data_IF_681144586836
#
_entry.id   IF_681144586836
#
_cell.length_a   1.000
_cell.length_b   1.000
_cell.length_c   1.000
_cell.angle_alpha   90.00
_cell.angle_beta   90.00
_cell.angle_gamma   90.00
#
_symmetry.space_group_name_H-M   'P 1'
#
loop_
_entity.id
_entity.type
_entity.pdbx_description
1 polymer ?
#
# COMPACT_ATOMS: atom_id res chain seq x y z
N UNK A 1 4.84 -8.47 -8.81
CA UNK A 1 5.52 -9.41 -9.71
C UNK A 1 5.49 -10.97 -8.54
N UNK A 2 5.79 -11.82 -9.23
CA UNK A 2 6.17 -13.41 -8.79
C UNK A 2 7.80 -13.65 -8.27
N UNK A 3 8.23 -13.76 -7.31
CA UNK A 3 9.43 -14.16 -6.73
C UNK A 3 10.53 -13.17 -6.75
N UNK A 4 11.30 -13.15 -7.96
CA UNK A 4 12.39 -12.00 -8.12
C UNK A 4 12.09 -11.19 -9.10
N UNK A 5 10.91 -11.36 -9.90
CA UNK A 5 10.61 -10.63 -11.27
C UNK A 5 9.42 -9.66 -10.82
N UNK A 6 9.90 -8.52 -10.19
CA UNK A 6 8.91 -7.01 -10.41
C UNK A 6 8.40 -7.21 -11.59
N UNK A 7 7.33 -6.26 -11.88
CA UNK A 7 6.64 -6.23 -13.23
C UNK A 7 7.09 -5.11 -14.42
N UNK A 8 8.72 -5.04 -14.11
CA UNK A 8 9.03 -4.16 -14.84
C UNK A 8 9.31 -4.56 -16.54
N UNK A 9 8.80 -3.49 -17.36
CA UNK A 9 9.08 -3.88 -18.65
C UNK A 9 10.49 -4.16 -19.10
N UNK A 10 10.74 -5.38 -19.89
CA UNK A 10 12.45 -5.55 -20.15
C UNK A 10 12.55 -4.33 -21.38
N UNK A 11 11.21 -3.95 -22.27
CA UNK A 11 11.73 -3.26 -23.59
C UNK A 11 11.16 -1.55 -23.31
N UNK A 12 11.51 -0.73 -23.41
CA UNK A 12 10.67 0.02 -24.51
C UNK A 12 10.08 0.37 -25.82
N UNK A 13 10.55 -0.87 -26.31
CA UNK A 13 9.60 -0.78 -28.15
C UNK A 13 8.39 -0.54 -28.10
N UNK A 14 7.92 0.60 -28.69
CA UNK A 14 6.29 1.21 -28.86
C UNK A 14 5.93 1.85 -27.72
N UNK A 15 6.88 2.13 -26.62
CA UNK A 15 6.90 3.02 -25.48
C UNK A 15 7.23 4.83 -26.48
N UNK A 16 6.57 5.77 -25.26
CA UNK A 16 7.05 7.00 -25.71
C UNK A 16 8.17 7.04 -25.11
N UNK A 17 8.79 8.37 -25.83
CA UNK A 17 10.54 8.72 -25.17
C UNK A 17 10.23 8.75 -24.47
N UNK A 18 11.51 8.77 -23.06
CA UNK A 18 11.48 9.00 -21.55
C UNK A 18 10.44 8.23 -21.13
N UNK A 19 10.00 6.98 -21.73
CA UNK A 19 9.23 6.32 -20.86
C UNK A 19 9.98 5.31 -19.47
N UNK A 20 10.40 5.24 -18.38
CA UNK A 20 10.93 4.68 -17.62
C UNK A 20 10.15 3.05 -17.17
N UNK A 21 11.13 2.06 -17.53
CA UNK A 21 10.47 0.89 -17.44
C UNK A 21 10.72 0.49 -16.10
N UNK A 22 11.10 0.82 -15.24
CA UNK A 22 11.25 0.63 -13.84
C UNK A 22 10.79 1.58 -12.62
N UNK A 23 10.14 2.08 -11.53
CA UNK A 23 10.35 2.88 -10.90
C UNK A 23 11.75 3.69 -10.53
N UNK A 24 12.19 4.76 -10.37
CA UNK A 24 12.76 6.04 -9.72
C UNK A 24 13.35 5.21 -8.76
N UNK A 25 14.73 5.45 -8.10
CA UNK A 25 15.51 5.22 -7.24
C UNK A 25 15.24 5.48 -5.73
N UNK A 26 14.76 6.03 -4.48
CA UNK A 26 14.85 4.24 -4.14
C UNK A 26 14.24 2.96 -4.58
N UNK A 27 13.15 3.04 -4.86
CA UNK A 27 11.48 2.39 -5.01
C UNK A 27 12.04 1.57 -6.64
N UNK A 28 13.58 1.57 -7.08
CA UNK A 28 13.56 0.11 -7.98
C UNK A 28 14.35 -0.55 -7.08
N UNK A 29 14.30 -1.06 -6.18
CA UNK A 29 14.65 -2.35 -5.15
C UNK A 29 13.73 -2.95 -5.13
N UNK A 30 13.65 -4.28 -6.00
CA UNK A 30 12.90 -5.30 -5.91
C UNK A 30 13.04 -5.86 -4.51
N UNK A 31 14.07 -5.70 -3.84
CA UNK A 31 13.59 -6.55 -2.50
C UNK A 31 12.72 -5.82 -1.16
N UNK A 32 12.14 -4.83 -1.71
CA UNK A 32 11.34 -4.05 -1.06
C UNK A 32 9.74 -4.37 -1.14
N UNK A 33 9.61 -5.24 -1.81
CA UNK A 33 8.02 -5.74 -2.89
C UNK A 33 7.98 -6.61 -2.08
N UNK A 34 6.82 -7.71 -1.95
CA UNK A 34 6.25 -8.98 -1.41
C UNK A 34 6.49 -9.58 -2.40
N UNK A 35 6.49 -9.13 -3.93
CA UNK A 35 6.85 -10.59 -4.92
C UNK A 35 6.02 -11.87 -4.97
N UNK A 36 4.83 -11.84 -4.67
CA UNK A 36 3.71 -12.84 -4.15
C UNK A 36 2.36 -12.94 -5.29
N UNK A 37 2.36 -12.20 -6.45
CA UNK A 37 1.61 -11.84 -7.70
C UNK A 37 0.13 -11.60 -6.95
N UNK A 38 -0.94 -11.57 -7.76
CA UNK A 38 -1.76 -10.79 -8.15
C UNK A 38 -2.77 -11.51 -6.63
N UNK A 39 -3.84 -10.66 -6.27
CA UNK A 39 -4.55 -11.15 -5.13
C UNK A 39 -5.74 -11.89 -5.99
N UNK A 40 -5.74 -13.13 -5.32
CA UNK A 40 -7.07 -14.04 -5.93
C UNK A 40 -8.21 -13.68 -4.83
N UNK A 41 -9.45 -12.84 -5.72
CA UNK A 41 -10.42 -11.96 -4.49
C UNK A 41 -11.42 -13.33 -4.36
N UNK A 42 -11.03 -14.49 -5.10
CA UNK A 42 -12.20 -15.30 -4.42
C UNK A 42 -11.54 -15.77 -3.05
N UNK A 43 -10.59 -16.47 -2.90
CA UNK A 43 -10.22 -16.66 -1.60
C UNK A 43 -9.52 -15.61 -0.38
N UNK A 44 -9.22 -14.39 -1.18
CA UNK A 44 -9.42 -12.95 -0.39
C UNK A 44 -10.53 -12.50 0.49
N UNK A 45 -11.73 -12.85 0.03
CA UNK A 45 -13.08 -12.34 0.49
C UNK A 45 -13.63 -13.56 1.08
N UNK A 46 -13.15 -15.00 1.26
CA UNK A 46 -13.89 -15.89 1.59
C UNK A 46 -13.95 -15.76 3.30
N UNK A 47 -13.12 -15.20 4.25
CA UNK A 47 -14.15 -15.10 5.65
C UNK A 47 -13.21 -13.90 6.22
N UNK A 48 -12.78 -13.10 6.23
CA UNK A 48 -12.47 -12.02 7.15
C UNK A 48 -11.72 -12.79 8.16
N UNK A 49 -10.41 -13.10 8.18
CA UNK A 49 -9.84 -13.79 9.00
C UNK A 49 -8.12 -13.38 8.45
N UNK A 50 -7.36 -13.35 9.76
CA UNK A 50 -6.07 -13.45 10.19
C UNK A 50 -5.11 -14.12 8.46
N UNK A 51 -5.77 -15.25 7.81
CA UNK A 51 -4.97 -15.69 6.99
C UNK A 51 -5.32 -15.05 5.60
N UNK A 52 -6.65 -14.56 5.33
CA UNK A 52 -7.39 -13.89 4.37
C UNK A 52 -6.82 -12.61 4.20
N UNK A 53 -7.13 -12.26 5.40
CA UNK A 53 -6.21 -10.32 5.52
C UNK A 53 -4.90 -10.22 5.49
N UNK A 54 -4.06 -11.30 6.01
CA UNK A 54 -2.91 -11.19 5.68
C UNK A 54 -2.60 -11.34 3.78
N UNK A 55 -3.41 -12.45 3.54
CA UNK A 55 -2.97 -12.33 1.72
C UNK A 55 -3.55 -10.98 1.37
N UNK A 56 -4.33 -10.31 1.88
CA UNK A 56 -4.50 -9.22 1.12
C UNK A 56 -3.31 -7.89 1.45
N UNK A 57 -3.11 -8.17 2.55
CA UNK A 57 -1.77 -6.96 2.58
C UNK A 57 -0.29 -7.03 2.22
N UNK A 58 -0.07 -8.63 1.95
CA UNK A 58 1.08 -9.15 0.86
C UNK A 58 1.20 -9.42 -0.69
N UNK A 59 -0.31 -9.36 -1.02
CA UNK A 59 -0.20 -9.33 -2.54
C UNK A 59 -0.43 -8.35 -3.30
N UNK A 60 -0.47 -8.61 -5.04
CA UNK A 60 -0.56 -7.21 -5.52
C UNK A 60 -1.65 -6.90 -5.95
N UNK A 61 -2.16 -5.65 -5.90
CA UNK A 61 -3.35 -5.39 -6.14
C UNK A 61 -3.55 -4.80 -7.75
N UNK A 62 -4.30 -5.69 -8.55
CA UNK A 62 -3.89 -5.28 -9.70
C UNK A 62 -3.35 -5.39 -10.61
N UNK A 63 -2.39 -6.23 -10.53
CA UNK A 63 -1.01 -6.16 -11.14
C UNK A 63 0.34 -5.05 -10.56
N UNK A 64 0.06 -4.27 -9.63
CA UNK A 64 0.96 -3.37 -8.80
C UNK A 64 1.63 -3.78 -7.60
N UNK A 65 2.82 -3.74 -8.34
CA UNK A 65 3.79 -4.35 -7.07
C UNK A 65 3.35 -3.87 -5.59
N UNK A 66 3.34 -4.93 -5.04
CA UNK A 66 3.11 -4.39 -3.09
C UNK A 66 4.36 -4.40 -2.65
N UNK A 67 4.38 -3.04 -1.84
CA UNK A 67 5.17 -2.97 -0.89
C UNK A 67 5.40 -3.69 0.43
N UNK A 68 6.69 -3.86 0.55
CA UNK A 68 6.41 -4.69 1.77
C UNK A 68 6.88 -3.57 3.22
N UNK A 69 6.11 -2.74 4.04
CA UNK A 69 6.15 -2.32 4.98
C UNK A 69 6.79 -2.98 5.96
N UNK A 70 7.24 -4.21 6.28
CA UNK A 70 8.04 -4.65 7.62
C UNK A 70 10.00 -4.60 7.17
N UNK A 71 10.04 -4.15 5.79
CA UNK A 71 11.11 -3.17 5.33
C UNK A 71 11.60 -2.02 5.42
N UNK A 72 12.22 -2.19 6.75
CA UNK A 72 12.11 -0.58 7.47
C UNK A 72 12.70 0.29 6.50
N UNK A 73 13.70 -0.15 5.59
CA UNK A 73 14.12 1.17 4.73
C UNK A 73 13.23 1.31 3.79
N UNK A 74 12.06 0.63 2.88
CA UNK A 74 10.81 0.52 2.47
C UNK A 74 9.61 1.71 2.51
N UNK A 75 9.65 1.33 4.16
CA UNK A 75 8.62 1.96 4.96
C UNK A 75 8.77 3.20 5.25
N UNK A 76 10.51 3.66 5.60
CA UNK A 76 10.72 4.71 5.73
C UNK A 76 11.05 6.15 4.84
N UNK A 77 11.00 5.42 3.75
CA UNK A 77 10.92 6.17 1.86
C UNK A 77 9.63 6.30 1.74
N UNK A 78 8.99 5.38 1.76
CA UNK A 78 7.37 5.64 0.95
C UNK A 78 7.29 6.91 2.10
N UNK A 79 7.06 6.66 3.48
CA UNK A 79 6.30 7.63 4.52
C UNK A 79 7.06 9.22 4.43
N UNK A 80 8.28 9.21 4.25
CA UNK A 80 9.00 10.55 4.50
C UNK A 80 9.02 11.01 3.15
N UNK A 81 8.86 10.24 2.24
CA UNK A 81 8.93 10.66 0.85
C UNK A 81 6.93 11.59 0.99
N UNK A 82 6.04 10.48 1.30
CA UNK A 82 4.37 11.24 1.65
C UNK A 82 4.70 12.64 2.98
N UNK A 83 5.66 12.65 3.90
CA UNK A 83 5.75 13.11 4.78
C UNK A 83 6.12 14.62 4.31
N UNK A 84 7.00 14.51 3.25
CA UNK A 84 7.33 15.54 2.36
C UNK A 84 6.76 16.59 1.80
N UNK A 85 5.69 16.07 1.07
CA UNK A 85 4.26 16.58 0.11
C UNK A 85 3.49 17.34 1.61
N UNK A 86 3.53 16.57 2.84
CA UNK A 86 2.51 17.45 3.59
C UNK A 86 2.83 18.59 4.17
N UNK A 87 4.65 18.58 4.33
CA UNK A 87 5.53 19.97 4.76
C UNK A 87 5.54 20.61 3.74
N UNK A 88 5.64 20.34 2.43
CA UNK A 88 4.97 21.69 1.13
C UNK A 88 3.85 22.15 0.87
N UNK A 89 3.17 21.22 1.23
CA UNK A 89 1.93 21.48 1.02
C UNK A 89 0.90 22.28 2.26
N UNK A 90 1.53 21.73 3.55
CA UNK A 90 0.77 22.39 4.48
C UNK A 90 -1.19 21.47 4.48
N UNK A 91 -1.36 20.39 3.71
CA UNK A 91 -2.14 19.64 3.85
C UNK A 91 -2.72 19.19 5.17
N UNK A 92 -4.40 19.44 5.45
CA UNK A 92 -4.53 19.21 7.05
C UNK A 92 -5.27 18.14 7.30
N UNK A 93 -5.34 17.31 6.21
CA UNK A 93 -5.50 15.75 6.48
C UNK A 93 -5.39 14.50 5.34
N UNK A 94 -4.86 13.54 4.98
CA UNK A 94 -4.76 12.51 4.89
C UNK A 94 -5.61 11.56 4.62
N UNK A 95 -6.09 11.04 2.83
CA UNK A 95 -7.18 10.25 2.52
C UNK A 95 -5.84 9.17 1.98
N UNK A 96 -6.16 7.79 2.81
CA UNK A 96 -4.92 6.47 2.21
C UNK A 96 -5.88 5.61 0.95
N UNK A 97 -5.38 5.57 -0.06
CA UNK A 97 -5.50 4.86 -0.94
C UNK A 97 -5.27 3.32 -0.60
N UNK A 98 -6.30 2.47 -1.32
CA UNK A 98 -5.90 0.92 -1.20
C UNK A 98 -5.36 0.76 0.33
N UNK A 99 -6.86 1.19 1.55
CA UNK A 99 -5.96 0.94 2.74
C UNK A 99 -6.60 -0.53 3.11
N UNK A 100 -7.58 -1.34 2.46
CA UNK A 100 -8.29 -2.60 2.76
C UNK A 100 -6.90 -3.58 2.80
N UNK A 101 -5.90 -3.23 1.70
CA UNK A 101 -4.28 -3.95 1.67
C UNK A 101 -3.57 -3.74 2.26
N UNK A 102 -3.38 -2.94 3.23
CA UNK A 102 -2.58 -2.46 4.21
C UNK A 102 -2.94 -2.93 5.43
N UNK A 103 -1.88 -2.67 6.59
CA UNK A 103 -2.45 -3.12 8.27
C UNK A 103 -2.68 -1.61 8.97
N UNK A 104 -3.40 -1.97 9.37
CA UNK A 104 -3.93 -0.59 10.29
C UNK A 104 -2.77 0.16 10.77
N UNK A 105 -2.17 -0.77 11.51
CA UNK A 105 -0.77 -0.31 11.80
C UNK A 105 0.28 0.56 11.04
N UNK A 106 0.20 0.46 10.00
CA UNK A 106 0.74 0.89 9.06
C UNK A 106 0.38 2.20 8.89
N UNK A 107 -1.17 2.21 8.69
CA UNK A 107 -1.92 3.53 8.16
C UNK A 107 -2.18 4.53 9.58
N UNK A 108 -1.69 3.80 11.41
CA UNK A 108 -1.73 4.31 12.29
C UNK A 108 0.00 5.32 12.31
N UNK A 109 0.60 4.33 12.04
CA UNK A 109 2.06 5.02 12.06
C UNK A 109 2.35 6.08 10.81
N UNK A 110 1.81 6.25 9.93
CA UNK A 110 1.40 7.05 8.72
C UNK A 110 1.22 8.43 9.39
N UNK A 111 -0.31 7.95 9.75
CA UNK A 111 -0.82 8.89 10.67
C UNK A 111 0.20 9.95 11.50
N UNK A 112 0.67 9.55 12.44
CA UNK A 112 1.59 9.62 13.89
C UNK A 112 2.54 10.77 12.99
N UNK A 113 3.25 10.39 12.14
CA UNK A 113 4.63 10.38 11.37
C UNK A 113 3.78 11.96 10.38
N UNK A 114 2.56 12.07 10.02
CA UNK A 114 2.15 13.33 9.17
C UNK A 114 1.40 14.74 10.45
N UNK A 115 1.00 14.14 11.75
CA UNK A 115 0.89 14.80 12.69
C UNK A 115 -0.93 15.47 12.29
N UNK A 116 -1.81 14.80 11.78
CA UNK A 116 -2.52 15.52 11.12
C UNK A 116 -3.99 14.16 10.78
N UNK A 117 -5.43 14.44 10.82
CA UNK A 117 -6.55 13.38 10.51
C UNK A 117 -5.88 12.63 9.03
N UNK A 118 -6.08 11.58 9.27
CA UNK A 118 -5.64 10.08 8.47
C UNK A 118 -7.04 9.06 8.45
N UNK A 119 -7.04 9.20 7.08
CA UNK A 119 -8.52 7.90 6.79
C UNK A 119 -8.27 7.18 5.77
N UNK A 120 -8.70 6.36 6.33
CA UNK A 120 -8.25 4.81 4.84
C UNK A 120 -9.70 4.75 3.83
N UNK A 121 -9.65 4.52 2.85
CA UNK A 121 -10.86 3.07 1.68
C UNK A 121 -9.84 1.86 1.85
N UNK A 122 -11.17 1.50 3.07
CA UNK A 122 -11.26 -0.07 2.86
C UNK A 122 -12.70 -0.35 2.16
N UNK A 123 -12.52 -0.93 0.54
CA UNK A 123 -13.60 -1.60 -0.18
C UNK A 123 -13.91 -2.36 0.28
N UNK A 124 -14.77 -2.94 1.58
CA UNK A 124 -15.28 -3.72 2.11
C UNK A 124 -17.00 -3.63 2.40
N UNK A 125 -17.62 -4.36 3.00
CA UNK A 125 -19.26 -4.16 2.96
C UNK A 125 -19.26 -4.71 4.93
N UNK A 126 -18.38 -5.12 5.00
CA UNK A 126 -18.82 -5.87 6.62
C UNK A 126 -18.20 -5.68 7.66
N UNK A 127 -18.78 -4.52 8.05
CA UNK A 127 -18.48 -3.78 9.39
C UNK A 127 -17.51 -4.35 10.15
N UNK A 128 -17.52 -5.66 10.40
CA UNK A 128 -16.70 -6.34 11.74
C UNK A 128 -15.36 -6.10 11.01
N UNK A 129 -15.05 -6.13 10.31
CA UNK A 129 -13.71 -6.20 9.12
C UNK A 129 -13.58 -4.38 9.12
N UNK A 130 -14.23 -3.72 8.75
CA UNK A 130 -13.72 -2.71 8.48
C UNK A 130 -13.34 -1.47 9.32
N UNK A 131 -14.24 -1.98 10.50
CA UNK A 131 -13.58 -1.50 11.81
C UNK A 131 -12.57 -1.55 12.34
N UNK A 132 -11.77 -2.03 11.94
CA UNK A 132 -10.33 -2.37 12.18
C UNK A 132 -9.31 -1.42 11.63
N UNK A 133 -9.76 -0.82 10.46
CA UNK A 133 -9.11 0.01 10.01
C UNK A 133 -9.58 1.65 10.32
N UNK A 134 -10.65 1.67 11.02
CA UNK A 134 -11.33 2.92 11.83
C UNK A 134 -10.41 2.93 13.30
N UNK A 135 -10.16 2.24 14.00
CA UNK A 135 -9.69 2.05 15.07
C UNK A 135 -10.44 2.36 16.25
N UNK A 136 -9.96 1.90 17.54
CA UNK A 136 -11.59 2.24 18.63
C UNK A 136 -11.60 4.00 18.85
N UNK A 137 -11.38 4.76 17.78
CA UNK A 137 -11.80 6.33 18.02
C UNK A 137 -11.92 6.62 16.81
N UNK A 138 -11.90 5.98 15.56
CA UNK A 138 -12.25 6.80 14.18
C UNK A 138 -13.57 6.84 13.84
N UNK A 139 -13.62 7.65 13.10
CA UNK A 139 -15.21 8.33 12.89
C UNK A 139 -15.59 7.05 11.47
N UNK A 140 -16.36 5.86 11.43
CA UNK A 140 -16.90 5.53 9.90
C UNK A 140 -17.67 6.34 9.30
N UNK A 141 -17.19 6.87 8.15
CA UNK A 141 -17.84 7.37 7.01
C UNK A 141 -18.67 6.96 6.41
#
# INVERSE_FOLDING_TARGET
>A
GSGSGAHYLSSAAGLKSGTQLQPAAPFNNISWYHNLGDIDWSYADSGHNSSTTAYLENHDLGGLDDINFDNAAAKSAVFSSIANWFQYLHADAARVDAAKCMRPSDIHALQEQLGVATFGENFDMDDNFVKDWVGDNGETG
#
